data_IF_394467292374
#
_entry.id   IF_394467292374
#
_cell.length_a   1.000
_cell.length_b   1.000
_cell.length_c   1.000
_cell.angle_alpha   90.00
_cell.angle_beta   90.00
_cell.angle_gamma   90.00
#
_symmetry.space_group_name_H-M   'P 1'
#
loop_
_entity.id
_entity.type
_entity.pdbx_description
1 polymer ?
#
# COMPACT_ATOMS: atom_id res chain seq x y z
N UNK A 1 30.86 34.71 43.64
CA UNK A 1 29.73 33.82 43.24
C UNK A 1 28.43 34.02 43.68
N UNK A 2 27.38 34.14 42.88
CA UNK A 2 26.54 34.27 42.74
C UNK A 2 25.32 33.39 43.35
N UNK A 3 24.15 34.14 44.00
CA UNK A 3 22.67 33.12 44.38
C UNK A 3 22.79 32.14 43.12
N UNK A 4 22.78 32.38 42.36
CA UNK A 4 22.03 31.36 41.01
C UNK A 4 22.70 30.25 40.83
N UNK A 5 24.65 30.80 40.92
CA UNK A 5 25.43 29.99 41.11
C UNK A 5 25.45 28.34 42.13
N UNK A 6 25.72 29.03 42.99
CA UNK A 6 24.68 28.10 44.28
C UNK A 6 23.65 27.07 44.24
N UNK A 7 22.44 27.95 43.42
CA UNK A 7 20.84 27.09 43.05
C UNK A 7 21.39 26.12 41.89
N UNK A 8 21.92 26.81 41.01
CA UNK A 8 22.29 25.57 39.97
C UNK A 8 23.10 24.31 40.56
N UNK A 9 24.14 24.39 41.26
CA UNK A 9 24.88 23.16 41.85
C UNK A 9 24.14 22.29 42.39
N UNK A 10 23.11 23.00 43.25
CA UNK A 10 22.65 22.09 43.90
C UNK A 10 21.59 21.29 42.93
N UNK A 11 20.91 22.06 41.93
CA UNK A 11 19.98 21.50 41.34
C UNK A 11 20.28 21.18 39.84
N UNK A 12 21.23 21.11 39.79
CA UNK A 12 21.76 20.73 38.02
C UNK A 12 21.73 19.29 37.74
N UNK A 13 21.91 18.44 38.96
CA UNK A 13 21.70 17.22 38.38
C UNK A 13 20.01 17.10 38.62
N UNK A 14 18.99 17.20 38.53
CA UNK A 14 17.57 17.07 38.90
C UNK A 14 17.18 17.90 37.32
N UNK A 15 17.99 18.72 36.90
CA UNK A 15 17.53 19.49 35.76
C UNK A 15 17.91 18.76 34.61
N UNK A 16 19.26 18.41 34.52
CA UNK A 16 20.15 17.38 33.64
C UNK A 16 19.31 16.05 33.67
N UNK A 17 18.78 15.31 34.55
CA UNK A 17 17.63 14.14 34.58
C UNK A 17 16.62 14.36 34.10
N UNK A 18 15.92 15.75 34.03
CA UNK A 18 14.85 16.36 33.13
C UNK A 18 15.71 16.47 31.59
N UNK A 19 16.00 16.39 31.26
CA UNK A 19 16.28 17.02 29.95
C UNK A 19 16.77 15.42 29.37
N UNK A 20 17.42 14.86 29.88
CA UNK A 20 17.41 13.43 29.72
C UNK A 20 16.71 12.48 29.29
N UNK A 21 15.49 12.81 30.46
CA UNK A 21 14.35 11.85 30.17
C UNK A 21 13.87 12.46 29.11
N UNK A 22 13.42 14.04 28.95
CA UNK A 22 12.49 14.73 27.89
C UNK A 22 13.25 13.82 26.09
N UNK A 23 14.83 14.39 26.37
CA UNK A 23 15.39 13.77 25.06
C UNK A 23 14.99 12.06 24.73
N UNK A 24 15.21 10.99 25.26
CA UNK A 24 14.95 10.04 25.66
C UNK A 24 13.40 10.09 25.18
N UNK A 25 12.62 10.27 25.87
CA UNK A 25 11.01 10.55 25.37
C UNK A 25 10.60 10.62 23.96
N UNK A 26 11.59 11.92 23.59
CA UNK A 26 11.49 12.46 22.23
C UNK A 26 11.98 11.52 20.93
N UNK A 27 12.84 10.85 21.37
CA UNK A 27 13.83 9.78 20.61
C UNK A 27 12.85 8.53 20.81
N UNK A 28 12.28 8.53 21.60
CA UNK A 28 11.74 6.99 21.28
C UNK A 28 10.38 7.24 20.63
N UNK A 29 9.63 8.62 20.77
CA UNK A 29 8.09 9.35 20.15
C UNK A 29 8.50 9.29 18.67
N UNK A 30 9.76 10.05 18.09
CA UNK A 30 10.26 10.01 16.99
C UNK A 30 10.48 8.42 16.01
N UNK A 31 10.63 7.25 17.14
CA UNK A 31 11.64 6.01 16.56
C UNK A 31 9.55 5.38 16.04
N UNK A 32 8.77 5.67 17.27
CA UNK A 32 7.32 4.82 17.04
C UNK A 32 7.06 5.38 15.90
N UNK A 33 6.60 6.93 15.80
CA UNK A 33 6.17 7.35 14.57
C UNK A 33 6.94 7.12 13.28
N UNK A 34 7.86 6.57 13.24
CA UNK A 34 8.71 6.03 11.81
C UNK A 34 8.70 5.00 12.03
N UNK A 35 8.34 4.04 12.73
CA UNK A 35 8.23 2.63 12.73
C UNK A 35 6.34 2.96 12.25
N UNK A 36 5.72 3.23 12.35
CA UNK A 36 3.91 3.03 12.40
C UNK A 36 3.57 3.47 10.92
N UNK A 37 4.52 4.91 10.19
CA UNK A 37 4.60 4.90 8.99
C UNK A 37 4.86 3.82 8.17
N UNK A 38 6.17 3.49 8.88
CA UNK A 38 6.70 2.23 7.98
C UNK A 38 5.79 1.18 7.61
N UNK A 39 4.94 0.53 8.80
CA UNK A 39 3.56 0.01 8.85
C UNK A 39 2.56 0.12 7.75
N UNK A 40 1.97 1.40 7.86
CA UNK A 40 0.98 1.80 7.09
C UNK A 40 1.63 1.26 5.24
N UNK A 41 2.80 1.64 5.24
CA UNK A 41 3.11 1.53 3.81
C UNK A 41 3.35 -0.24 3.21
N UNK A 42 3.80 -0.56 4.48
CA UNK A 42 3.47 -1.84 4.41
C UNK A 42 2.07 -2.47 3.74
N UNK A 43 1.07 -2.20 5.09
CA UNK A 43 -0.18 -2.40 4.59
C UNK A 43 -0.86 -2.58 3.22
N UNK A 44 -0.34 -1.20 2.66
CA UNK A 44 -0.49 -0.78 1.05
C UNK A 44 0.08 -1.59 0.57
N UNK A 45 1.15 -1.70 0.65
CA UNK A 45 1.64 -2.89 -0.38
C UNK A 45 0.91 -4.44 -0.36
N UNK A 46 1.09 -5.14 0.94
CA UNK A 46 0.14 -6.37 1.12
C UNK A 46 -1.02 -6.30 0.16
N UNK A 47 -2.04 -5.19 1.22
CA UNK A 47 -3.34 -4.92 0.30
C UNK A 47 -3.06 -5.01 -1.12
N UNK A 48 -2.30 -4.41 -1.90
CA UNK A 48 -2.33 -4.34 -3.61
C UNK A 48 -1.64 -5.24 -3.97
N UNK A 49 -0.63 -6.34 -3.58
CA UNK A 49 -0.16 -7.82 -3.72
C UNK A 49 -1.30 -8.97 -3.51
N UNK A 50 -2.05 -8.72 -2.87
CA UNK A 50 -3.57 -9.71 -2.26
C UNK A 50 -4.08 -9.43 -3.65
N UNK A 51 -4.78 -8.17 -4.03
CA UNK A 51 -5.03 -7.48 -5.44
C UNK A 51 -4.95 -8.65 -6.54
N UNK A 52 -3.43 -8.07 -6.64
CA UNK A 52 -2.60 -8.77 -7.59
C UNK A 52 -2.58 -10.25 -7.81
N UNK A 53 -2.36 -10.95 -6.71
CA UNK A 53 -2.44 -12.15 -6.14
C UNK A 53 -3.92 -12.59 -6.85
N UNK A 54 -5.23 -12.15 -6.39
CA UNK A 54 -6.59 -12.46 -6.94
C UNK A 54 -6.46 -11.98 -8.25
N UNK A 55 -6.12 -11.16 -9.11
CA UNK A 55 -6.62 -10.93 -10.64
C UNK A 55 -5.40 -12.08 -11.16
N UNK A 56 -4.45 -12.47 -10.92
CA UNK A 56 -3.29 -13.46 -11.67
C UNK A 56 -4.05 -14.80 -11.11
N UNK A 57 -4.62 -15.22 -10.18
CA UNK A 57 -5.42 -16.47 -9.90
C UNK A 57 -6.60 -16.67 -10.83
N UNK A 58 -7.43 -15.30 -11.00
CA UNK A 58 -8.42 -15.79 -11.60
C UNK A 58 -8.13 -15.78 -13.23
N UNK A 59 -7.31 -15.26 -13.59
CA UNK A 59 -6.47 -15.50 -15.04
C UNK A 59 -6.02 -16.87 -15.28
N UNK A 60 -5.30 -17.16 -14.24
CA UNK A 60 -4.75 -18.47 -14.69
C UNK A 60 -5.80 -19.88 -14.41
N UNK A 61 -6.92 -19.30 -13.95
CA UNK A 61 -8.10 -20.06 -13.70
C UNK A 61 -8.54 -20.54 -15.26
N UNK A 62 -8.97 -18.69 -15.62
CA UNK A 62 -9.49 -18.81 -17.12
C UNK A 62 -8.98 -19.22 -18.00
N UNK A 63 -7.51 -19.38 -17.86
CA UNK A 63 -6.63 -19.74 -19.23
C UNK A 63 -6.66 -21.34 -18.92
N UNK A 64 -6.65 -21.74 -17.91
CA UNK A 64 -6.81 -23.51 -17.71
C UNK A 64 -8.00 -23.71 -18.35
N UNK A 65 -9.43 -23.35 -17.94
CA UNK A 65 -10.89 -23.61 -18.66
C UNK A 65 -10.66 -23.36 -20.41
N UNK A 66 -9.72 -22.49 -20.96
CA UNK A 66 -9.87 -22.04 -22.07
C UNK A 66 -9.04 -23.08 -22.91
N UNK A 67 -8.48 -23.53 -22.27
CA UNK A 67 -7.09 -24.29 -22.70
C UNK A 67 -7.98 -26.14 -23.04
N UNK A 68 -8.86 -26.21 -21.72
CA UNK A 68 -8.91 -27.40 -21.71
C UNK A 68 -10.48 -26.96 -22.70
N UNK A 69 -11.39 -26.17 -22.74
CA UNK A 69 -12.15 -25.90 -24.20
C UNK A 69 -11.38 -26.24 -25.58
N UNK A 70 -10.62 -25.42 -25.73
CA UNK A 70 -9.36 -26.06 -27.13
C UNK A 70 -9.22 -27.37 -27.83
N UNK A 71 -8.83 -27.69 -26.73
CA UNK A 71 -7.94 -29.33 -26.22
C UNK A 71 -9.57 -30.02 -26.60
N UNK A 72 -10.83 -30.16 -26.33
CA UNK A 72 -12.33 -31.04 -26.02
C UNK A 72 -12.77 -30.69 -27.27
N UNK A 73 -12.88 -29.88 -27.92
CA UNK A 73 -13.93 -29.41 -29.47
C UNK A 73 -13.03 -28.63 -30.43
N UNK A 74 -11.60 -27.73 -30.16
CA UNK A 74 -11.23 -27.44 -31.45
C UNK A 74 -12.01 -26.33 -31.99
N UNK A 75 -13.00 -25.39 -31.34
CA UNK A 75 -13.76 -24.81 -32.22
C UNK A 75 -13.79 -23.20 -31.33
N UNK A 76 -14.24 -22.41 -31.58
CA UNK A 76 -14.43 -21.04 -30.63
C UNK A 76 -14.69 -21.00 -29.20
N UNK A 77 -14.04 -20.25 -28.66
CA UNK A 77 -13.84 -21.01 -26.74
C UNK A 77 -15.96 -20.37 -26.64
N UNK A 78 -16.36 -20.87 -25.90
CA UNK A 78 -17.53 -20.32 -25.02
C UNK A 78 -17.23 -19.65 -24.14
N UNK A 79 -16.68 -18.68 -24.61
CA UNK A 79 -16.39 -17.22 -23.79
C UNK A 79 -17.42 -16.89 -23.34
N UNK A 80 -18.32 -15.90 -22.21
CA UNK A 80 -19.28 -16.01 -22.08
C UNK A 80 -19.48 -14.04 -22.52
N UNK A 81 -19.98 -13.22 -23.22
CA UNK A 81 -19.97 -12.31 -24.02
C UNK A 81 -19.84 -11.32 -22.48
N UNK A 82 -18.83 -10.26 -22.17
CA UNK A 82 -18.25 -9.46 -21.42
C UNK A 82 -19.44 -8.42 -21.18
N UNK A 83 -20.36 -8.04 -22.13
CA UNK A 83 -21.85 -7.35 -22.14
C UNK A 83 -22.44 -7.83 -21.31
N UNK A 84 -22.66 -8.99 -20.67
CA UNK A 84 -23.52 -9.51 -20.02
C UNK A 84 -23.32 -9.45 -18.20
N UNK A 85 -21.82 -9.45 -18.73
CA UNK A 85 -21.12 -8.66 -16.89
C UNK A 85 -20.50 -7.81 -16.38
N UNK A 86 -21.19 -6.86 -17.59
CA UNK A 86 -20.80 -4.95 -17.07
C UNK A 86 -21.94 -4.13 -18.00
N UNK A 87 -22.95 -4.08 -17.30
CA UNK A 87 -24.04 -2.80 -17.68
C UNK A 87 -22.96 -1.87 -18.50
N UNK A 88 -23.34 -1.44 -19.55
CA UNK A 88 -22.91 0.16 -20.24
C UNK A 88 -21.42 -0.43 -20.57
N UNK A 89 -21.27 -1.41 -20.92
CA UNK A 89 -19.79 -1.60 -21.62
C UNK A 89 -19.46 -1.13 -22.87
N UNK A 90 -20.42 -1.18 -23.81
CA UNK A 90 -20.50 -0.38 -25.30
C UNK A 90 -20.20 0.60 -25.12
N UNK A 91 -20.88 1.80 -23.93
CA UNK A 91 -20.68 2.97 -24.02
C UNK A 91 -19.19 3.49 -23.83
N UNK A 92 -18.75 2.75 -22.56
CA UNK A 92 -17.67 2.83 -22.29
C UNK A 92 -16.48 2.55 -23.33
N UNK A 93 -16.75 1.22 -23.75
CA UNK A 93 -15.29 1.00 -25.39
C UNK A 93 -15.50 2.50 -26.64
N UNK A 94 -16.40 3.52 -26.38
CA UNK A 94 -16.27 4.38 -27.57
C UNK A 94 -14.92 5.11 -26.88
N UNK A 95 -13.96 4.50 -26.24
CA UNK A 95 -12.49 5.50 -26.47
C UNK A 95 -12.64 5.13 -27.67
N UNK A 96 -11.73 6.67 -28.16
CA UNK A 96 -10.57 6.47 -29.48
C UNK A 96 -9.59 5.14 -29.56
N UNK A 97 -9.91 4.34 -30.66
CA UNK A 97 -8.79 3.62 -30.45
C UNK A 97 -7.70 3.75 -30.34
N UNK A 98 -6.57 3.62 -28.85
CA UNK A 98 -5.25 3.98 -29.07
C UNK A 98 -5.11 5.21 -27.69
N UNK A 99 -5.54 5.30 -27.24
CA UNK A 99 -5.66 6.31 -25.73
C UNK A 99 -4.97 5.33 -25.04
N UNK A 100 -3.34 5.38 -24.61
CA UNK A 100 -2.38 5.25 -23.41
C UNK A 100 -3.79 5.11 -22.25
N UNK A 101 -3.89 4.06 -21.37
CA UNK A 101 -4.80 4.40 -19.98
C UNK A 101 -3.95 5.27 -19.20
N UNK A 102 -4.17 6.14 -18.37
CA UNK A 102 -3.81 6.76 -17.34
C UNK A 102 -2.92 6.33 -16.74
N UNK A 103 -1.64 6.49 -17.35
CA UNK A 103 -0.37 6.17 -16.18
C UNK A 103 -0.58 6.62 -14.60
N UNK A 104 -0.36 5.70 -14.28
CA UNK A 104 -1.57 5.28 -12.52
C UNK A 104 -0.28 6.33 -11.92
N UNK A 105 -0.56 7.37 -10.81
CA UNK A 105 0.01 8.02 -9.92
C UNK A 105 1.62 7.59 -9.65
N UNK A 106 2.26 8.45 -9.45
CA UNK A 106 4.00 7.64 -8.89
C UNK A 106 3.66 7.84 -8.00
N UNK A 107 4.27 6.36 -7.10
CA UNK A 107 4.14 6.20 -5.89
C UNK A 107 4.75 6.47 -4.52
#
# INVERSE_FOLDING_TARGET
MTQLERLLAHRWRTVFLVCVLLALSGVAAILWARIDAGDRRADRFATEADRRGEAVSTLARDVRTLRAQIRAHGDTPAAPDPSDAIDDLLGRVKAPAGAPGEDGKPG
#
